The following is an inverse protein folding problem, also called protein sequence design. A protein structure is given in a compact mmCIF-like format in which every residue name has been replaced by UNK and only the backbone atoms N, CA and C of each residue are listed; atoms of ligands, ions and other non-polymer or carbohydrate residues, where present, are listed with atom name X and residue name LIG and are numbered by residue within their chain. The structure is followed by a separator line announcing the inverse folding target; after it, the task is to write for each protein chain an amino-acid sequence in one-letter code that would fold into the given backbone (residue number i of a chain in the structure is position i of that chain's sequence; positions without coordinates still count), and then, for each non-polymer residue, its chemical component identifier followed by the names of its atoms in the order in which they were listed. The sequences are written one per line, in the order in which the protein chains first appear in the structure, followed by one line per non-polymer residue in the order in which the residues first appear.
data_IF_366200436952
#
_entry.id   IF_366200436952
#
_cell.length_a   1.000
_cell.length_b   1.000
_cell.length_c   1.000
_cell.angle_alpha   90.00
_cell.angle_beta   90.00
_cell.angle_gamma   90.00
#
_symmetry.space_group_name_H-M   'P 1'
#
loop_
_entity.id
_entity.type
_entity.pdbx_description
1 polymer ?
#
# COMPACT_ATOMS: atom_id res chain seq x y z
N UNK A 1 17.94 9.79 -11.88
CA UNK A 1 17.75 8.88 -10.53
C UNK A 1 15.82 8.18 -10.95
N UNK A 2 15.50 7.42 -10.12
CA UNK A 2 14.15 6.82 -10.24
C UNK A 2 13.24 6.38 -8.82
N UNK A 3 11.89 6.34 -9.20
CA UNK A 3 11.06 6.24 -8.11
C UNK A 3 10.80 4.66 -8.20
N UNK A 4 10.51 4.19 -6.77
CA UNK A 4 10.07 2.48 -7.16
C UNK A 4 8.71 2.89 -6.40
N UNK A 5 7.65 1.88 -6.89
CA UNK A 5 6.38 1.51 -6.34
C UNK A 5 6.32 -0.02 -5.90
N UNK A 6 6.04 -0.40 -4.97
CA UNK A 6 5.52 -2.01 -4.51
C UNK A 6 4.36 -1.80 -3.79
N UNK A 7 3.21 -2.65 -3.59
CA UNK A 7 1.99 -2.74 -2.74
C UNK A 7 2.15 -3.94 -2.11
N UNK A 8 0.95 -4.80 -1.18
CA UNK A 8 0.54 -6.00 -1.16
C UNK A 8 1.61 -6.76 -1.14
N UNK A 9 2.92 -6.48 -0.30
CA UNK A 9 4.09 -7.34 0.41
C UNK A 9 3.24 -8.93 1.33
N UNK A 10 1.98 -8.22 2.36
CA UNK A 10 1.51 -9.06 3.72
C UNK A 10 2.71 -9.78 4.02
N UNK A 11 3.52 -9.41 4.66
CA UNK A 11 4.95 -9.80 5.34
C UNK A 11 4.11 -10.35 6.18
N UNK A 12 4.28 -11.69 6.79
CA UNK A 12 3.85 -12.50 7.75
C UNK A 12 4.98 -13.07 8.20
N UNK A 13 5.13 -13.43 9.66
CA UNK A 13 6.19 -14.37 9.88
C UNK A 13 6.51 -15.96 9.73
N UNK A 14 5.04 -16.16 9.46
CA UNK A 14 4.96 -17.54 9.39
C UNK A 14 4.98 -17.71 7.03
N UNK A 15 5.53 -16.70 6.53
CA UNK A 15 5.92 -16.83 5.07
C UNK A 15 6.91 -16.17 5.15
N UNK A 16 8.07 -17.49 5.07
CA UNK A 16 9.89 -17.42 4.95
C UNK A 16 9.88 -17.28 3.24
N UNK A 17 9.22 -17.50 2.20
CA UNK A 17 9.04 -17.39 0.88
C UNK A 17 9.33 -15.54 0.73
N UNK A 18 8.24 -15.06 1.04
CA UNK A 18 8.06 -13.63 0.89
C UNK A 18 9.04 -12.81 1.64
N UNK A 19 9.24 -13.15 2.74
CA UNK A 19 10.43 -12.80 3.55
C UNK A 19 11.77 -12.83 2.88
N UNK A 20 11.95 -13.83 2.04
CA UNK A 20 13.65 -14.08 1.32
C UNK A 20 12.95 -12.65 -0.15
N UNK A 21 12.00 -12.99 -0.69
CA UNK A 21 11.56 -11.52 -1.99
C UNK A 21 11.78 -10.27 -1.89
N UNK A 22 11.20 -10.44 -0.45
CA UNK A 22 11.57 -8.72 0.80
C UNK A 22 13.29 -8.71 0.86
N UNK A 23 13.84 -8.97 0.98
CA UNK A 23 14.90 -9.33 1.69
C UNK A 23 15.67 -9.16 0.13
N UNK A 24 15.93 -10.02 -0.84
CA UNK A 24 16.59 -9.52 -1.97
C UNK A 24 16.52 -8.55 -2.81
N UNK A 25 15.03 -7.86 -2.43
CA UNK A 25 14.40 -6.37 -3.25
C UNK A 25 14.91 -5.52 -2.37
N UNK A 26 15.62 -5.47 -1.24
CA UNK A 26 15.81 -4.47 -0.40
C UNK A 26 17.78 -4.24 -0.66
N UNK A 27 18.06 -5.86 -0.78
CA UNK A 27 19.57 -5.89 -1.24
C UNK A 27 19.73 -5.06 -2.54
N UNK A 28 18.91 -5.59 -3.42
CA UNK A 28 18.97 -4.51 -4.69
C UNK A 28 18.72 -2.87 -4.74
N UNK A 29 18.19 -2.76 -3.96
CA UNK A 29 17.26 -1.55 -3.64
C UNK A 29 19.14 -0.55 -3.15
N UNK A 30 19.73 -1.39 -2.02
CA UNK A 30 21.15 -0.86 -1.76
C UNK A 30 22.14 -0.95 -2.33
N UNK A 31 21.99 -1.70 -3.04
CA UNK A 31 23.55 -1.52 -4.14
C UNK A 31 23.39 -0.81 -5.09
N UNK A 32 21.84 -0.06 -5.71
CA UNK A 32 21.89 0.85 -6.50
C UNK A 32 21.23 2.24 -5.72
N UNK A 33 21.73 2.08 -4.69
CA UNK A 33 20.91 3.37 -3.62
C UNK A 33 21.04 4.60 -4.56
N UNK A 34 22.07 4.85 -5.04
CA UNK A 34 22.62 6.44 -6.00
C UNK A 34 21.79 6.76 -7.22
N UNK A 35 21.12 5.38 -7.24
CA UNK A 35 19.91 5.66 -8.70
C UNK A 35 19.04 5.61 -8.36
N UNK A 36 18.29 5.45 -7.09
CA UNK A 36 17.29 5.09 -6.84
C UNK A 36 16.41 7.00 -5.79
N UNK A 37 15.72 7.34 -5.75
CA UNK A 37 15.29 8.72 -4.93
C UNK A 37 14.26 8.47 -3.96
N UNK A 38 13.66 7.51 -4.18
CA UNK A 38 12.73 6.89 -2.71
C UNK A 38 11.90 5.80 -3.64
N UNK A 39 11.32 4.91 -2.53
CA UNK A 39 10.53 4.22 -2.28
C UNK A 39 9.31 4.35 -2.34
N UNK A 40 7.99 3.97 -2.70
CA UNK A 40 6.93 4.15 -2.24
C UNK A 40 5.94 2.69 -2.21
N UNK A 41 5.28 2.46 -1.09
CA UNK A 41 4.68 1.24 -0.60
C UNK A 41 3.00 1.54 -0.16
N UNK A 42 2.75 1.19 -1.20
CA UNK A 42 1.03 1.65 -1.15
C UNK A 42 0.05 0.67 -0.84
N UNK A 43 0.18 0.06 0.68
CA UNK A 43 -0.09 -0.19 1.73
C UNK A 43 -0.14 -1.57 1.54
N UNK A 44 -0.94 -2.28 2.47
CA UNK A 44 -0.40 -4.04 2.55
C UNK A 44 1.13 -4.41 2.64
N UNK A 45 1.67 -3.73 3.25
CA UNK A 45 3.02 -3.76 3.65
C UNK A 45 3.04 -4.79 4.77
N UNK A 46 2.36 -5.26 5.73
CA UNK A 46 1.93 -6.63 6.73
C UNK A 46 0.88 -7.05 6.21
N UNK A 47 0.48 -8.22 6.45
CA UNK A 47 -0.82 -9.30 6.48
C UNK A 47 -1.45 -8.87 7.75
N UNK A 48 -1.19 -8.25 8.65
CA UNK A 48 -1.82 -7.60 10.09
C UNK A 48 -1.08 -6.73 10.73
N UNK A 49 -1.44 -5.29 11.46
CA UNK A 49 -0.76 -4.62 12.01
C UNK A 49 -1.84 -4.34 13.26
N UNK A 50 -1.59 -4.67 14.42
CA UNK A 50 -2.78 -4.58 15.62
C UNK A 50 -2.39 -3.70 16.55
N UNK A 51 -1.56 -2.58 16.22
CA UNK A 51 -1.13 -1.20 16.84
C UNK A 51 0.70 -1.43 17.02
N UNK A 52 1.04 -0.26 17.18
CA UNK A 52 2.78 -0.25 17.04
C UNK A 52 3.33 -0.76 18.44
N UNK A 53 2.77 -0.73 19.56
CA UNK A 53 2.65 -1.90 20.79
C UNK A 53 2.89 -3.35 20.11
N UNK A 54 1.88 -3.93 19.70
CA UNK A 54 2.01 -5.65 19.67
C UNK A 54 2.84 -5.85 18.26
N UNK A 55 3.09 -5.03 17.46
CA UNK A 55 3.40 -5.53 16.44
C UNK A 55 4.78 -5.03 15.64
N UNK A 56 5.36 -4.40 16.55
CA UNK A 56 6.84 -3.85 16.32
C UNK A 56 8.10 -4.89 16.53
N UNK A 57 7.62 -5.68 17.61
CA UNK A 57 8.32 -6.67 18.32
C UNK A 57 8.15 -7.57 17.08
N UNK A 58 7.41 -8.46 16.06
CA UNK A 58 7.51 -9.34 15.06
C UNK A 58 8.08 -8.89 14.01
N UNK A 59 8.06 -7.69 13.65
CA UNK A 59 8.32 -6.90 12.28
C UNK A 59 9.72 -6.24 12.73
N UNK A 60 10.95 -6.18 13.54
CA UNK A 60 12.37 -5.70 13.38
C UNK A 60 12.80 -5.84 12.55
N UNK A 61 12.64 -7.18 12.16
CA UNK A 61 13.95 -7.05 10.65
C UNK A 61 13.57 -6.51 9.46
N UNK A 62 12.36 -6.37 9.11
CA UNK A 62 11.60 -5.68 8.29
C UNK A 62 11.98 -4.16 8.21
N UNK A 63 11.30 -3.78 9.49
CA UNK A 63 11.95 -2.34 10.49
C UNK A 63 13.17 -1.88 10.06
N UNK A 64 14.04 -2.46 10.30
CA UNK A 64 15.83 -2.41 10.20
C UNK A 64 15.92 -2.25 9.05
N UNK A 65 15.44 -2.75 8.00
CA UNK A 65 15.54 -3.18 5.96
C UNK A 65 14.96 -1.58 5.75
N UNK A 66 14.15 -0.85 5.96
CA UNK A 66 13.53 -0.04 5.38
C UNK A 66 13.98 0.98 5.97
N UNK A 67 14.51 0.88 7.69
CA UNK A 67 15.80 2.29 8.30
C UNK A 67 17.13 2.35 7.37
N UNK A 68 17.31 1.36 7.09
CA UNK A 68 18.88 0.88 6.14
C UNK A 68 18.42 1.50 5.03
N UNK A 69 17.83 1.87 4.00
CA UNK A 69 17.06 2.05 2.99
C UNK A 69 17.10 3.88 2.86
N UNK A 70 16.50 4.02 4.36
CA UNK A 70 16.65 5.59 4.34
C UNK A 70 17.88 6.24 4.92
N UNK A 71 19.04 5.49 5.31
CA UNK A 71 20.60 5.80 5.85
C UNK A 71 20.79 5.68 4.62
N UNK A 72 20.96 5.33 3.47
CA UNK A 72 21.85 5.27 2.36
C UNK A 72 21.40 6.03 1.53
N UNK A 73 19.76 6.80 1.68
CA UNK A 73 18.97 8.31 1.15
C UNK A 73 18.57 8.11 0.41
N UNK A 74 17.80 6.81 0.69
CA UNK A 74 16.91 5.90 -0.30
C UNK A 74 15.30 6.93 0.36
N UNK A 75 14.61 7.76 0.23
CA UNK A 75 13.32 8.17 0.81
C UNK A 75 12.34 6.84 0.74
N UNK A 76 11.98 6.34 2.17
CA UNK A 76 11.03 5.85 2.08
C UNK A 76 9.78 5.99 2.65
N UNK A 77 8.55 5.90 1.86
CA UNK A 77 6.85 6.16 1.96
C UNK A 77 6.12 5.03 2.08
N UNK A 78 5.56 5.34 3.12
CA UNK A 78 4.52 4.02 3.39
C UNK A 78 3.10 4.52 3.46
N UNK A 79 1.98 4.19 2.57
CA UNK A 79 0.40 4.09 2.79
C UNK A 79 0.21 3.26 3.28
N UNK A 80 -1.06 3.44 4.26
CA UNK A 80 -1.86 2.43 4.88
C UNK A 80 -2.94 1.66 3.75
N UNK A 81 -2.93 0.11 4.29
CA UNK A 81 -3.76 -0.64 3.71
C UNK A 81 -4.97 -1.45 3.98
N UNK A 82 -5.39 -2.24 3.62
CA UNK A 82 -6.55 -2.30 4.63
C UNK A 82 -6.26 -3.46 5.16
N UNK A 83 -4.71 -3.86 5.54
CA UNK A 83 -4.43 -4.87 6.39
C UNK A 83 -3.80 -4.27 7.97
N UNK A 84 -3.73 -3.37 7.33
CA UNK A 84 -1.91 -2.51 8.32
C UNK A 84 -2.46 -1.15 8.30
N UNK A 85 -3.65 -0.76 8.61
CA UNK A 85 -4.03 0.42 8.61
C UNK A 85 -3.93 1.16 10.26
N UNK A 86 -3.27 0.50 10.82
CA UNK A 86 -2.60 1.03 12.30
C UNK A 86 -1.63 1.23 12.54
N UNK A 87 -0.80 1.40 11.30
CA UNK A 87 0.62 2.12 11.12
C UNK A 87 0.50 3.06 12.14
N UNK A 88 1.41 2.92 13.22
CA UNK A 88 1.62 4.45 13.84
C UNK A 88 2.61 5.33 13.50
N UNK A 89 2.91 6.19 14.82
CA UNK A 89 3.76 7.06 14.79
C UNK A 89 4.99 6.86 15.28
N UNK A 90 5.15 5.67 16.26
CA UNK A 90 6.00 4.59 16.72
C UNK A 90 6.91 3.85 15.53
N UNK A 91 5.79 3.15 14.07
CA UNK A 91 6.31 2.51 13.14
C UNK A 91 7.28 3.42 12.57
N UNK A 92 6.77 4.75 11.95
CA UNK A 92 7.13 5.85 11.32
C UNK A 92 8.45 6.21 11.78
N UNK A 93 9.00 6.43 13.31
CA UNK A 93 10.20 6.66 13.72
C UNK A 93 10.92 5.74 13.58
N UNK A 94 10.52 4.22 13.96
CA UNK A 94 11.57 3.27 13.88
C UNK A 94 11.95 2.50 13.06
N UNK A 95 11.52 2.76 11.64
CA UNK A 95 11.65 2.73 10.19
C UNK A 95 12.31 3.75 9.78
N UNK A 96 12.03 4.84 10.34
CA UNK A 96 12.81 6.00 9.68
C UNK A 96 11.78 6.30 8.26
N UNK A 97 10.54 5.82 8.11
CA UNK A 97 9.94 6.34 6.98
C UNK A 97 8.82 7.54 6.91
N UNK A 98 7.81 7.67 5.89
CA UNK A 98 6.77 8.68 6.34
C UNK A 98 5.82 7.80 5.92
N UNK A 99 4.87 8.14 6.57
CA UNK A 99 3.34 7.90 6.73
C UNK A 99 2.92 8.97 5.88
N UNK A 100 1.90 8.43 4.43
CA UNK A 100 1.65 8.72 3.65
C UNK A 100 -0.22 8.83 3.33
N UNK A 101 -1.15 9.93 3.21
CA UNK A 101 -2.21 9.41 3.19
C UNK A 101 -2.75 9.29 1.80
N UNK A 102 -4.02 8.42 1.65
CA UNK A 102 -4.44 7.90 0.59
C UNK A 102 -5.74 8.82 0.44
N UNK A 103 -5.78 9.70 -1.23
CA UNK A 103 -5.27 9.62 -1.69
C UNK A 103 -3.60 10.38 -1.74
N UNK A 104 -2.43 10.14 -2.29
CA UNK A 104 -1.04 11.06 -2.29
C UNK A 104 -0.88 11.23 -3.74
N UNK A 105 -1.30 13.11 -3.99
CA UNK A 105 -0.61 13.31 -5.03
C UNK A 105 1.01 13.36 -5.03
N UNK A 106 1.78 13.38 -6.33
CA UNK A 106 3.22 12.92 -6.44
C UNK A 106 3.40 13.95 -7.37
N UNK A 107 3.86 15.24 -7.57
CA UNK A 107 4.37 15.44 -8.55
C UNK A 107 5.96 15.13 -8.85
N UNK A 108 5.97 15.03 -10.23
CA UNK A 108 7.29 14.44 -10.75
C UNK A 108 7.70 14.69 -11.92
N UNK A 109 9.22 15.02 -12.72
CA UNK A 109 9.37 15.72 -13.52
C UNK A 109 10.54 14.55 -13.92
N UNK A 110 10.16 13.89 -15.34
CA UNK A 110 10.52 12.95 -16.29
C UNK A 110 10.66 13.48 -17.20
N UNK A 111 11.60 13.36 -18.40
CA UNK A 111 12.16 13.32 -19.48
C UNK A 111 10.72 13.97 -20.36
N UNK A 112 9.44 13.26 -20.01
CA UNK A 112 8.60 13.67 -21.31
C UNK A 112 7.56 14.80 -20.59
N UNK A 113 8.28 15.55 -19.53
CA UNK A 113 7.34 16.49 -18.48
C UNK A 113 7.38 16.29 -17.47
N UNK A 114 6.67 17.64 -16.71
CA UNK A 114 6.10 16.98 -15.59
C UNK A 114 4.83 16.96 -15.50
N UNK A 115 4.66 16.12 -14.57
CA UNK A 115 3.39 15.53 -14.12
C UNK A 115 2.73 15.15 -12.72
N UNK A 116 1.53 15.34 -12.06
CA UNK A 116 1.46 14.69 -10.59
C UNK A 116 0.59 13.58 -10.75
N UNK A 117 1.32 12.29 -10.08
CA UNK A 117 0.81 11.03 -10.23
C UNK A 117 0.00 11.23 -8.83
N UNK A 118 -0.98 10.05 -8.91
CA UNK A 118 -1.86 9.93 -8.00
C UNK A 118 -1.69 8.30 -7.29
N UNK A 119 -1.02 8.48 -6.46
CA UNK A 119 -1.29 7.17 -5.64
C UNK A 119 -1.78 6.42 -4.49
N UNK A 120 -2.68 5.77 -4.39
CA UNK A 120 -3.89 4.98 -3.66
C UNK A 120 -3.65 3.82 -3.27
N UNK A 121 -3.80 2.91 -1.94
CA UNK A 121 -3.66 1.84 -1.94
C UNK A 121 -4.55 1.13 -2.93
N UNK A 122 -6.11 1.68 -2.68
CA UNK A 122 -7.33 1.27 -4.19
C UNK A 122 -8.23 0.39 -3.40
N UNK A 123 -8.51 -0.24 -2.38
CA UNK A 123 -9.37 -0.47 -1.43
C UNK A 123 -10.64 -0.07 -1.49
N UNK A 124 -10.52 1.33 -1.11
CA UNK A 124 -11.52 2.61 -1.26
C UNK A 124 -12.39 2.57 -2.67
N UNK A 125 -11.75 2.43 -3.71
CA UNK A 125 -12.15 1.91 -4.98
C UNK A 125 -13.59 1.44 -5.50
N UNK A 126 -13.01 -0.17 -4.64
CA UNK A 126 -13.90 -0.97 -4.62
C UNK A 126 -15.42 -0.90 -4.43
N UNK A 127 -15.70 0.00 -5.12
CA UNK A 127 -17.39 0.71 -4.24
C UNK A 127 -18.79 -0.11 -4.32
N UNK A 128 -18.42 -1.55 -5.42
CA UNK A 128 -19.23 -2.20 -6.13
C UNK A 128 -19.76 -3.09 -4.37
N UNK A 129 -18.76 -3.50 -3.41
CA UNK A 129 -18.16 -4.19 -2.48
C UNK A 129 -18.99 -3.45 -1.45
N UNK A 130 -20.38 -3.33 -1.14
CA UNK A 130 -20.79 -2.26 0.24
C UNK A 130 -20.72 -2.88 1.34
N UNK A 131 -20.50 -3.97 1.58
CA UNK A 131 -20.00 -4.72 2.97
C UNK A 131 -18.56 -4.30 3.31
N UNK A 132 -18.12 -3.94 2.39
CA UNK A 132 -16.27 -4.08 2.38
C UNK A 132 -16.09 -2.75 2.34
N UNK A 133 -16.93 -1.49 1.82
CA UNK A 133 -17.19 -0.26 2.12
C UNK A 133 -17.91 -0.02 4.01
N UNK A 134 -18.66 -0.59 3.43
CA UNK A 134 -18.87 -0.39 5.48
C UNK A 134 -18.20 -0.73 6.60
N UNK A 135 -17.18 -1.80 6.27
CA UNK A 135 -16.57 -2.31 7.25
C UNK A 135 -15.51 -1.67 7.40
N UNK A 136 -14.79 -1.15 6.30
CA UNK A 136 -14.09 0.17 5.41
C UNK A 136 -14.29 1.43 6.80
N UNK A 137 -15.16 1.55 6.20
CA UNK A 137 -15.77 3.08 7.00
C UNK A 137 -15.69 2.92 8.79
N UNK A 138 -16.03 1.49 9.24
CA UNK A 138 -16.07 1.33 10.76
C UNK A 138 -14.63 1.31 10.91
N UNK A 139 -13.33 0.56 10.69
CA UNK A 139 -12.16 0.38 11.40
C UNK A 139 -11.36 1.88 11.04
N UNK A 140 -11.91 2.44 10.01
CA UNK A 140 -10.90 3.86 10.02
C UNK A 140 -11.48 4.92 10.96
N UNK A 141 -12.54 4.80 11.47
CA UNK A 141 -13.55 5.62 12.81
C UNK A 141 -12.34 5.35 13.69
N UNK A 142 -12.03 6.95 13.96
CA UNK A 142 -10.82 7.39 15.32
C UNK A 142 -11.50 6.62 16.29
N UNK A 143 -13.02 6.59 16.74
CA UNK A 143 -13.21 6.28 18.16
C UNK A 143 -12.88 4.56 17.98
N UNK A 144 -13.33 3.90 16.99
CA UNK A 144 -13.17 2.34 16.71
C UNK A 144 -11.65 2.08 17.47
N UNK A 145 -10.94 3.07 16.12
CA UNK A 145 -9.48 2.24 16.13
C UNK A 145 -8.58 2.89 17.99
N UNK A 146 -9.01 3.73 18.55
CA UNK A 146 -8.82 4.15 19.94
C UNK A 146 -9.42 3.05 20.96
N UNK A 147 -10.20 2.38 20.72
CA UNK A 147 -11.30 1.72 21.48
C UNK A 147 -10.54 0.45 21.41
N UNK A 148 -10.65 -0.27 19.90
CA UNK A 148 -9.63 -1.10 19.90
C UNK A 148 -8.14 -1.07 20.22
N UNK A 149 -7.51 -0.10 20.07
CA UNK A 149 -6.03 -0.18 20.60
C UNK A 149 -5.79 0.08 22.43
N UNK A 150 -7.23 0.45 23.17
CA UNK A 150 -7.21 0.69 24.72
C UNK A 150 -7.11 -1.21 24.87
N UNK A 151 -7.73 -2.04 24.38
CA UNK A 151 -7.80 -3.56 24.99
C UNK A 151 -6.20 -4.01 24.28
N UNK A 152 -6.24 -5.47 25.76
CA UNK A 152 -4.96 -6.40 25.53
C UNK A 152 -4.86 -6.32 23.95
N UNK A 153 -3.44 -7.10 24.27
CA UNK A 153 -2.89 -7.45 22.98
C UNK A 153 -3.61 -9.27 22.44
N UNK A 154 -4.27 -9.55 23.37
CA UNK A 154 -4.83 -10.95 23.02
C UNK A 154 -6.23 -11.13 22.33
N UNK A 155 -7.13 -9.87 23.03
CA UNK A 155 -8.48 -9.48 22.73
C UNK A 155 -8.05 -9.13 21.46
N UNK A 156 -6.61 -7.77 21.21
CA UNK A 156 -7.15 -7.39 19.80
C UNK A 156 -6.78 -8.65 18.62
N UNK A 157 -5.87 -9.95 19.30
CA UNK A 157 -5.60 -10.92 18.16
C UNK A 157 -7.17 -11.75 18.10
N UNK A 158 -7.65 -11.43 18.75
CA UNK A 158 -9.01 -12.21 19.13
C UNK A 158 -9.74 -11.82 17.78
N UNK A 159 -10.07 -10.15 18.42
CA UNK A 159 -10.85 -9.57 17.88
C UNK A 159 -10.13 -9.57 15.49
N UNK A 160 -9.03 -9.25 15.24
CA UNK A 160 -8.42 -9.48 14.28
C UNK A 160 -8.54 -11.26 13.49
N UNK A 161 -8.86 -12.09 14.65
CA UNK A 161 -8.98 -13.40 13.80
C UNK A 161 -10.35 -13.15 13.28
N UNK A 162 -11.07 -13.22 14.42
CA UNK A 162 -12.65 -13.13 14.18
C UNK A 162 -12.86 -12.49 12.64
N UNK A 163 -12.13 -11.32 12.04
CA UNK A 163 -12.58 -10.12 11.42
C UNK A 163 -12.19 -10.88 9.74
N UNK A 164 -10.82 -11.27 10.04
CA UNK A 164 -10.47 -12.17 8.87
C UNK A 164 -11.02 -13.25 8.84
N UNK A 165 -11.56 -14.43 9.37
CA UNK A 165 -12.14 -15.41 9.12
C UNK A 165 -13.77 -15.14 8.13
N UNK A 166 -14.33 -13.66 8.71
CA UNK A 166 -15.40 -13.62 8.47
C UNK A 166 -14.93 -13.11 6.83
N UNK A 167 -14.30 -12.27 6.78
CA UNK A 167 -14.10 -11.53 5.56
C UNK A 167 -13.56 -12.76 4.31
N UNK A 168 -13.14 -14.11 5.11
CA UNK A 168 -12.49 -15.06 3.88
C UNK A 168 -13.95 -15.47 3.48
N UNK A 169 -14.82 -15.91 4.62
CA UNK A 169 -15.79 -16.19 4.04
C UNK A 169 -17.36 -15.49 2.89
N UNK A 170 -16.80 -14.19 3.53
CA UNK A 170 -17.33 -13.39 2.57
C UNK A 170 -17.21 -13.33 1.04
N UNK A 171 -15.43 -13.26 1.19
CA UNK A 171 -14.88 -12.86 -0.27
C UNK A 171 -15.06 -14.63 -1.05
N UNK A 172 -15.24 -15.53 -0.63
CA UNK A 172 -15.67 -17.03 -1.70
C UNK A 172 -16.76 -16.98 -2.00
N UNK A 173 -17.66 -16.31 -1.52
CA UNK A 173 -19.50 -16.13 -2.06
C UNK A 173 -19.11 -14.93 -3.04
N UNK A 174 -18.69 -13.84 -2.88
CA UNK A 174 -19.00 -12.74 -3.88
C UNK A 174 -18.23 -13.27 -5.40
N UNK A 175 -18.56 -12.19 -6.10
CA UNK A 175 -18.68 -12.60 -7.67
C UNK A 175 -17.39 -11.75 -7.65
N UNK A 176 -16.36 -12.22 -8.58
CA UNK A 176 -14.66 -11.72 -8.43
C UNK A 176 -15.05 -10.21 -8.98
N UNK A 177 -15.70 -9.88 -10.45
CA UNK A 177 -16.38 -8.22 -10.61
C UNK A 177 -16.23 -7.50 -9.79
N UNK A 178 -16.90 -7.81 -8.48
CA UNK A 178 -16.77 -6.95 -7.01
C UNK A 178 -16.18 -6.00 -6.32
N UNK A 179 -15.28 -6.98 -6.47
CA UNK A 179 -13.60 -7.13 -5.74
C UNK A 179 -12.58 -6.25 -6.85
N UNK A 180 -12.64 -6.08 -7.55
CA UNK A 180 -12.36 -4.97 -8.50
C UNK A 180 -12.74 -3.54 -8.41
N UNK A 181 -11.88 -2.66 -8.57
CA UNK A 181 -12.03 -1.19 -8.98
C UNK A 181 -13.37 -0.81 -9.33
N UNK A 182 -14.24 0.15 -9.55
CA UNK A 182 -15.12 0.76 -10.01
C UNK A 182 -14.76 2.06 -10.75
N UNK A 183 -14.62 1.69 -12.15
CA UNK A 183 -14.53 2.40 -12.88
C UNK A 183 -14.87 3.81 -12.87
N UNK A 184 -16.32 4.26 -12.72
CA UNK A 184 -16.31 5.71 -12.42
C UNK A 184 -15.83 5.98 -10.91
N UNK A 185 -15.55 5.61 -9.86
CA UNK A 185 -15.00 5.97 -8.54
C UNK A 185 -13.21 6.11 -8.90
N UNK A 186 -12.88 5.28 -9.62
CA UNK A 186 -11.24 5.71 -10.11
C UNK A 186 -11.73 7.20 -10.92
N UNK A 187 -12.28 7.04 -12.17
CA UNK A 187 -12.40 8.50 -12.71
C UNK A 187 -12.91 10.04 -11.77
N UNK A 188 -13.59 9.34 -11.11
CA UNK A 188 -14.08 10.79 -9.90
C UNK A 188 -12.93 11.07 -9.39
N UNK A 189 -12.15 10.04 -8.47
CA UNK A 189 -10.69 10.36 -7.72
C UNK A 189 -9.89 11.35 -8.71
N UNK A 190 -9.76 10.78 -9.65
CA UNK A 190 -8.27 11.21 -10.64
C UNK A 190 -8.77 12.89 -11.28
N UNK A 191 -10.10 12.82 -11.23
CA UNK A 191 -10.68 14.56 -11.60
C UNK A 191 -10.78 15.26 -10.36
N UNK A 192 -10.93 14.72 -9.11
CA UNK A 192 -10.99 15.75 -7.39
C UNK A 192 -9.29 15.50 -7.59
N UNK A 193 -8.94 14.87 -8.01
CA UNK A 193 -7.10 15.35 -7.80
C UNK A 193 -6.27 15.71 -8.83
N UNK A 194 -7.22 16.45 -9.76
CA UNK A 194 -6.96 17.12 -11.05
C UNK A 194 -5.15 15.97 -11.92
N UNK A 195 -5.88 14.96 -12.08
CA UNK A 195 -4.73 14.09 -12.05
C UNK A 195 -5.12 12.85 -13.57
N UNK A 196 -4.28 13.03 -14.29
CA UNK A 196 -4.22 12.01 -15.58
C UNK A 196 -3.65 10.49 -15.36
N UNK A 197 -2.92 10.57 -14.05
CA UNK A 197 -2.26 9.30 -13.92
C UNK A 197 -2.80 8.28 -12.63
N UNK A 198 -3.11 7.31 -12.15
CA UNK A 198 -3.18 6.67 -11.35
C UNK A 198 -2.51 5.58 -10.84
N UNK A 199 -1.69 5.39 -9.74
CA UNK A 199 -0.98 4.13 -9.08
C UNK A 199 -1.57 3.59 -8.03
N UNK A 200 -1.81 2.33 -8.23
CA UNK A 200 -3.00 1.52 -7.17
C UNK A 200 -2.37 0.21 -7.00
N UNK A 201 -2.46 -0.42 -5.61
CA UNK A 201 -2.54 -1.92 -5.39
C UNK A 201 -3.90 -3.16 -5.17
N UNK A 202 -4.03 -3.21 -3.73
CA UNK A 202 -5.10 -3.96 -3.29
C UNK A 202 -5.84 -5.13 -4.20
N UNK A 203 -6.08 -4.49 -5.36
CA UNK A 203 -6.79 -6.00 -6.14
C UNK A 203 -5.92 -7.34 -7.05
N UNK A 204 -4.95 -7.24 -6.44
CA UNK A 204 -3.74 -7.78 -6.85
C UNK A 204 -4.43 -8.54 -8.06
N UNK A 205 -4.44 -7.48 -9.38
CA UNK A 205 -4.30 -7.64 -11.04
C UNK A 205 -4.01 -6.74 -11.98
N UNK A 206 -2.29 -7.22 -11.77
CA UNK A 206 -1.35 -6.04 -12.60
C UNK A 206 -1.55 -5.69 -13.89
N UNK A 207 -2.25 -5.00 -14.31
CA UNK A 207 -2.21 -4.20 -15.32
C UNK A 207 -2.26 -2.55 -15.47
N UNK A 208 -1.94 -2.38 -16.93
CA UNK A 208 -1.90 -0.89 -17.31
C UNK A 208 -2.83 -0.61 -18.02
N UNK A 209 -4.26 -0.19 -17.50
CA UNK A 209 -5.16 0.46 -18.42
C UNK A 209 -5.26 1.85 -18.89
N UNK A 210 -5.68 1.99 -19.79
CA UNK A 210 -5.67 3.50 -20.91
C UNK A 210 -6.99 3.74 -20.87
N UNK A 211 -7.52 4.69 -20.77
CA UNK A 211 -9.12 5.22 -20.95
C UNK A 211 -9.19 6.71 -21.14
N UNK A 212 -9.75 7.67 -21.43
CA UNK A 212 -10.66 9.07 -21.70
C UNK A 212 -11.10 9.60 -20.35
N UNK A 213 -10.44 10.61 -19.48
CA UNK A 213 -10.82 10.80 -18.84
C UNK A 213 -10.94 12.63 -18.96
N UNK A 214 -12.56 13.03 -19.23
CA UNK A 214 -12.87 14.72 -19.83
C UNK A 214 -11.99 14.38 -21.26
N UNK A 215 -11.84 13.55 -22.10
CA UNK A 215 -11.28 13.99 -23.40
C UNK A 215 -9.73 13.77 -23.74
N UNK A 216 -9.20 13.44 -22.52
CA UNK A 216 -7.62 13.42 -22.07
C UNK A 216 -7.50 12.30 -22.25
N UNK A 217 -6.08 11.69 -22.35
CA UNK A 217 -5.63 10.45 -22.56
C UNK A 217 -5.27 10.45 -20.77
N UNK A 218 -5.81 9.10 -20.01
CA UNK A 218 -5.34 8.96 -19.02
C UNK A 218 -5.03 7.15 -18.63
N UNK A 219 -4.31 6.68 -17.33
CA UNK A 219 -4.05 5.77 -17.05
C UNK A 219 -3.81 5.70 -15.57
N UNK A 220 -4.15 4.47 -15.59
CA UNK A 220 -4.48 3.53 -13.66
C UNK A 220 -3.05 2.43 -14.25
N UNK A 221 -2.34 2.79 -13.32
CA UNK A 221 -1.19 1.50 -13.18
C UNK A 221 -1.87 0.83 -11.71
N UNK A 222 -2.14 -0.87 -12.20
CA UNK A 222 -2.22 -1.79 -10.98
C UNK A 222 -0.96 -2.60 -10.45
N UNK A 223 -0.61 -2.31 -9.43
CA UNK A 223 0.80 -3.09 -8.65
C UNK A 223 0.49 -4.28 -8.63
N UNK A 224 1.31 -5.24 -8.94
CA UNK A 224 1.45 -6.78 -8.30
C UNK A 224 1.53 -6.92 -7.17
N UNK A 225 0.85 -7.72 -6.90
CA UNK A 225 0.92 -8.22 -5.21
C UNK A 225 2.64 -9.28 -5.18
N UNK A 226 3.27 -8.94 -3.70
CA UNK A 226 4.34 -9.70 -3.40
C UNK A 226 4.47 -10.72 -3.84
N UNK A 227 4.96 -11.64 -4.77
CA UNK A 227 5.54 -13.18 -4.97
C UNK A 227 6.61 -13.29 -5.70
N UNK A 228 6.83 -14.65 -5.69
CA UNK A 228 8.82 -14.99 -5.96
C UNK A 228 8.65 -14.37 -7.70
N UNK A 229 8.83 -13.37 -8.05
CA UNK A 229 9.46 -12.60 -9.29
C UNK A 229 8.73 -11.65 -9.33
N UNK A 230 8.04 -10.95 -8.42
CA UNK A 230 7.07 -9.48 -8.14
C UNK A 230 8.58 -8.37 -8.17
N UNK A 231 8.38 -7.73 -9.26
CA UNK A 231 8.74 -6.36 -9.53
C UNK A 231 8.37 -5.07 -9.59
N UNK A 232 8.90 -4.38 -8.77
CA UNK A 232 8.62 -2.79 -8.21
C UNK A 232 8.57 -2.32 -9.56
N UNK A 233 7.38 -1.45 -9.72
CA UNK A 233 6.98 -0.13 -10.91
C UNK A 233 7.80 0.45 -10.95
N UNK A 234 8.43 1.10 -11.71
CA UNK A 234 10.14 1.98 -11.84
C UNK A 234 9.28 3.31 -12.82
N UNK A 235 9.71 4.88 -12.25
CA UNK A 235 9.68 5.64 -13.15
C UNK A 235 10.82 6.51 -12.78
N UNK A 236 11.50 6.56 -13.96
CA UNK A 236 12.47 7.65 -13.91
C UNK A 236 12.75 9.16 -13.97
N UNK A 237 13.38 9.66 -13.66
CA UNK A 237 12.89 11.07 -13.00
C UNK A 237 14.43 11.99 -14.41
N UNK A 238 13.86 12.93 -14.64
CA UNK A 238 15.04 14.04 -14.89
C UNK A 238 16.11 14.10 -14.35
N UNK A 239 17.26 13.94 -15.07
CA UNK A 239 18.51 14.57 -14.29
C UNK A 239 18.38 15.78 -13.92
#
# INVERSE_FOLDING_TARGET
MKLLFISDLHLDPARTDIHTCFNQFITSCLEQANQIKALYILGDLFEVWLGDDASLPFYQDVIKKLRRLNEQGIKVYVMHGNRDFLLGREFEQAAKCRLIHDPFPLDIETEQGRETILLSHGDKLCTDDTDYIAFRKMVHDPQWQQDFLSRSIEERIAIARSMREQSKQRGQQKPTKIMDVNQQAVEKLMLENNTLTLIHGHTHRPDLHHFKLNNQAARRIVLPDWNPGAKAWQIALKN
#
